data_IF_541705060782
#
_entry.id   IF_541705060782
#
_cell.length_a   1.000
_cell.length_b   1.000
_cell.length_c   1.000
_cell.angle_alpha   90.00
_cell.angle_beta   90.00
_cell.angle_gamma   90.00
#
_symmetry.space_group_name_H-M   'P 1'
#
loop_
_entity.id
_entity.type
_entity.pdbx_description
1 polymer ?
#
# COMPACT_ATOMS: atom_id res chain seq x y z
N UNK A 1 -17.09 22.33 -28.84
CA UNK A 1 -15.96 23.27 -28.49
C UNK A 1 -15.81 22.81 -27.32
N UNK A 2 -15.35 22.08 -26.38
CA UNK A 2 -15.56 21.04 -25.63
C UNK A 2 -14.60 21.18 -24.14
N UNK A 3 -15.24 21.99 -23.24
CA UNK A 3 -15.16 22.45 -22.49
C UNK A 3 -15.53 21.08 -21.01
N UNK A 4 -14.74 20.06 -21.27
CA UNK A 4 -14.80 18.98 -20.64
C UNK A 4 -13.71 19.25 -19.14
N UNK A 5 -13.77 20.89 -18.78
CA UNK A 5 -13.33 20.86 -17.30
C UNK A 5 -13.50 19.97 -16.39
N UNK A 6 -12.36 19.15 -15.98
CA UNK A 6 -12.53 18.21 -15.04
C UNK A 6 -12.69 18.70 -13.79
N UNK A 7 -13.56 18.97 -13.41
CA UNK A 7 -14.39 19.71 -11.91
C UNK A 7 -13.39 18.74 -11.15
N UNK A 8 -12.59 19.26 -10.31
CA UNK A 8 -11.50 18.88 -9.52
C UNK A 8 -12.78 18.04 -8.06
N UNK A 9 -12.17 16.52 -8.01
CA UNK A 9 -12.95 15.72 -7.02
C UNK A 9 -13.21 15.93 -5.96
N UNK A 10 -14.59 16.23 -5.23
CA UNK A 10 -15.64 16.98 -4.48
C UNK A 10 -14.80 16.60 -3.27
N UNK A 11 -14.25 17.59 -2.06
CA UNK A 11 -13.88 17.29 -0.70
C UNK A 11 -13.73 16.30 -0.22
N UNK A 12 -12.80 15.28 -0.29
CA UNK A 12 -12.45 14.38 0.67
C UNK A 12 -12.96 14.81 2.16
N UNK A 13 -13.80 14.16 3.21
CA UNK A 13 -13.67 14.71 4.63
C UNK A 13 -13.53 12.88 5.35
N UNK A 14 -13.14 12.99 6.27
CA UNK A 14 -12.71 11.99 7.02
C UNK A 14 -14.08 11.27 7.93
N UNK A 15 -14.68 10.04 7.42
CA UNK A 15 -15.49 9.55 8.06
C UNK A 15 -15.23 9.14 9.90
N UNK A 16 -13.79 7.96 9.59
CA UNK A 16 -13.28 7.72 10.82
C UNK A 16 -11.88 7.49 10.74
N UNK A 17 -11.51 6.66 11.71
CA UNK A 17 -9.54 6.52 11.37
C UNK A 17 -9.82 5.38 12.55
N UNK A 18 -8.85 4.32 12.33
CA UNK A 18 -8.38 3.22 12.72
C UNK A 18 -6.73 3.13 12.48
N UNK A 19 -6.50 2.32 13.63
CA UNK A 19 -5.07 1.80 13.44
C UNK A 19 -4.96 0.42 12.69
N UNK A 20 -4.23 -0.46 12.16
CA UNK A 20 -3.92 -1.17 12.02
C UNK A 20 -1.94 -1.97 12.26
N UNK A 21 -2.75 -2.99 12.21
CA UNK A 21 -1.71 -4.06 13.17
C UNK A 21 -0.13 -4.06 12.04
N UNK A 22 1.21 -4.23 12.47
CA UNK A 22 1.67 -4.62 11.44
C UNK A 22 1.70 -5.74 10.14
N UNK A 23 0.96 -6.79 11.02
CA UNK A 23 0.17 -8.07 10.17
C UNK A 23 -1.04 -7.20 9.27
N UNK A 24 -2.13 -6.69 9.65
CA UNK A 24 -3.14 -6.42 8.70
C UNK A 24 -2.13 -5.63 7.96
N UNK A 25 -1.44 -4.62 8.31
CA UNK A 25 -1.08 -3.75 6.72
C UNK A 25 -0.39 -4.38 5.88
N UNK A 26 0.44 -5.31 6.62
CA UNK A 26 1.33 -5.94 5.59
C UNK A 26 0.28 -6.94 3.92
N UNK A 27 -0.72 -7.48 5.00
CA UNK A 27 -1.70 -8.42 4.22
C UNK A 27 -2.40 -7.23 3.06
N UNK A 28 -2.47 -6.38 3.21
CA UNK A 28 -3.53 -5.64 2.78
C UNK A 28 -2.87 -4.96 1.96
N UNK A 29 -1.40 -4.43 1.81
CA UNK A 29 -0.34 -3.88 0.84
C UNK A 29 -0.20 -5.13 -0.22
N UNK A 30 0.35 -6.50 0.27
CA UNK A 30 0.62 -7.35 -0.85
C UNK A 30 -0.91 -7.51 -1.59
N UNK A 31 -2.40 -7.84 -1.12
CA UNK A 31 -2.88 -7.62 -1.78
C UNK A 31 -3.17 -6.82 -3.09
N UNK A 32 -3.15 -5.79 -2.27
CA UNK A 32 -3.00 -4.14 -3.38
C UNK A 32 -2.06 -4.32 -4.38
N UNK A 33 -0.94 -4.71 -4.25
CA UNK A 33 0.49 -5.23 -5.18
C UNK A 33 -0.33 -6.01 -6.40
N UNK A 34 -0.95 -7.27 -5.66
CA UNK A 34 -1.07 -8.26 -6.80
C UNK A 34 -2.16 -7.47 -7.73
N UNK A 35 -3.03 -7.05 -7.14
CA UNK A 35 -4.35 -6.80 -7.83
C UNK A 35 -3.75 -5.28 -8.38
N UNK A 36 -3.08 -4.41 -7.95
CA UNK A 36 -2.31 -3.48 -9.34
C UNK A 36 -1.30 -4.03 -10.27
N UNK A 37 -1.08 -4.79 -9.90
CA UNK A 37 0.19 -5.49 -10.94
C UNK A 37 -1.04 -6.23 -12.68
N UNK A 38 -1.85 -6.66 -11.64
CA UNK A 38 -2.37 -7.63 -12.49
C UNK A 38 -3.28 -6.45 -13.40
N UNK A 39 -3.75 -5.57 -13.12
CA UNK A 39 -4.39 -4.40 -14.03
C UNK A 39 -3.31 -3.50 -14.20
N UNK A 40 -2.12 -3.12 -14.14
CA UNK A 40 -1.07 -2.51 -14.89
C UNK A 40 -0.90 -2.49 -15.95
N UNK A 41 -1.37 -3.35 -17.03
CA UNK A 41 -1.29 -3.45 -17.98
C UNK A 41 -1.38 -2.30 -19.00
N UNK A 42 -2.01 -1.05 -18.63
CA UNK A 42 -1.83 0.44 -19.51
C UNK A 42 -0.53 1.17 -18.93
N UNK A 43 0.10 0.64 -17.73
CA UNK A 43 0.92 1.54 -17.13
C UNK A 43 2.32 2.27 -17.58
N UNK A 44 2.30 2.03 -19.12
CA UNK A 44 3.83 1.56 -19.92
C UNK A 44 4.28 2.79 -19.73
N UNK A 45 3.85 4.41 -19.48
CA UNK A 45 4.71 5.07 -19.61
C UNK A 45 4.56 6.41 -18.06
N UNK A 46 3.66 5.60 -16.92
CA UNK A 46 3.48 6.05 -15.46
C UNK A 46 4.45 5.83 -14.54
N UNK A 47 4.55 7.03 -13.64
CA UNK A 47 5.59 7.44 -12.87
C UNK A 47 6.02 5.69 -11.69
N UNK A 48 6.99 4.83 -11.80
CA UNK A 48 6.89 3.82 -11.32
C UNK A 48 6.83 3.47 -9.63
N UNK A 49 7.75 4.78 -9.34
CA UNK A 49 8.26 5.98 -7.78
C UNK A 49 7.16 5.05 -6.71
N UNK A 50 5.91 4.66 -7.25
CA UNK A 50 4.81 4.85 -5.99
C UNK A 50 4.62 3.46 -5.69
N UNK A 51 4.62 2.86 -6.85
CA UNK A 51 4.73 1.12 -7.10
C UNK A 51 6.24 0.60 -5.75
N UNK A 52 7.47 1.21 -6.36
CA UNK A 52 8.91 1.14 -5.76
C UNK A 52 8.37 1.30 -4.37
N UNK A 53 8.10 2.35 -4.21
CA UNK A 53 7.68 2.99 -2.70
C UNK A 53 6.79 2.13 -1.44
N UNK A 54 6.07 1.40 -2.46
CA UNK A 54 4.82 0.09 -1.43
C UNK A 54 5.70 -0.87 -1.49
N UNK A 55 6.17 -1.33 -2.72
CA UNK A 55 6.92 -2.52 -2.25
C UNK A 55 8.27 -2.50 -1.36
N UNK A 56 8.84 -1.23 -1.48
CA UNK A 56 9.41 -1.20 0.13
C UNK A 56 9.49 -1.45 1.27
N UNK A 57 8.10 -0.41 1.76
CA UNK A 57 6.89 -0.53 2.67
C UNK A 57 6.66 -2.51 2.91
N UNK A 58 6.14 -2.82 2.31
CA UNK A 58 5.45 -4.43 2.04
C UNK A 58 7.19 -4.98 2.84
N UNK A 59 8.18 -4.75 2.08
CA UNK A 59 9.37 -4.98 2.87
C UNK A 59 9.86 -5.07 4.35
N UNK A 60 9.97 -4.16 4.16
CA UNK A 60 10.13 -3.39 6.18
C UNK A 60 8.95 -3.63 7.36
N UNK A 61 7.62 -3.71 6.15
CA UNK A 61 6.57 -4.67 7.93
C UNK A 61 6.73 -5.83 7.25
N UNK A 62 7.10 -6.85 7.03
CA UNK A 62 7.37 -8.39 6.93
C UNK A 62 8.69 -8.65 7.87
N UNK A 63 9.57 -7.94 7.34
CA UNK A 63 11.36 -7.42 7.94
C UNK A 63 10.80 -7.36 10.08
N UNK A 64 10.10 -6.48 10.18
CA UNK A 64 9.61 -6.31 11.17
C UNK A 64 8.95 -7.48 12.00
N UNK A 65 7.87 -8.13 11.40
CA UNK A 65 7.29 -9.40 11.91
C UNK A 65 8.04 -10.19 12.15
N UNK A 66 8.87 -10.62 11.67
CA UNK A 66 10.03 -11.60 11.55
C UNK A 66 10.89 -11.22 12.60
N UNK A 67 11.41 -9.76 13.25
CA UNK A 67 12.07 -9.56 14.22
C UNK A 67 11.52 -9.69 15.51
N UNK A 68 9.74 -9.19 15.47
CA UNK A 68 8.95 -9.55 16.38
C UNK A 68 8.92 -11.24 16.90
N UNK A 69 8.94 -11.56 15.80
CA UNK A 69 8.76 -13.47 16.14
C UNK A 69 10.19 -13.88 16.79
N UNK A 70 11.21 -13.12 16.42
CA UNK A 70 12.79 -13.56 16.94
C UNK A 70 12.90 -13.34 18.17
N UNK A 71 12.40 -12.25 18.65
CA UNK A 71 12.23 -11.73 19.68
C UNK A 71 11.62 -12.41 20.81
N UNK A 72 10.49 -12.78 20.28
CA UNK A 72 9.59 -13.98 21.37
C UNK A 72 9.92 -15.65 21.43
N UNK A 73 11.04 -16.03 20.59
CA UNK A 73 11.12 -17.14 20.45
C UNK A 73 12.51 -17.08 21.49
N UNK A 74 13.42 -16.22 21.63
CA UNK A 74 14.37 -16.40 22.70
C UNK A 74 14.15 -15.58 23.67
N UNK A 75 13.21 -15.82 24.81
CA UNK A 75 12.79 -15.26 25.56
C UNK A 75 12.36 -16.71 26.36
N UNK A 76 12.79 -17.42 26.09
CA UNK A 76 11.80 -19.08 26.25
C UNK A 76 13.42 -19.77 26.43
#
# INVERSE_FOLDING_TARGET
MDTSASTPPSRILVASTKKLSTRAAHAALDDFLDDFQQRSSPLKGGDHTVTVQLQKLNRALQEERERKKAKKAGKH
#
